data_IF_824309632673
#
_entry.id   IF_824309632673
#
_cell.length_a   1.000
_cell.length_b   1.000
_cell.length_c   1.000
_cell.angle_alpha   90.00
_cell.angle_beta   90.00
_cell.angle_gamma   90.00
#
_symmetry.space_group_name_H-M   'P 1'
#
loop_
_entity.id
_entity.type
_entity.pdbx_description
1 polymer ?
#
# COMPACT_ATOMS: atom_id res chain seq x y z
N UNK A 1 19.73 -6.42 7.07
CA UNK A 1 18.03 -6.07 7.74
C UNK A 1 17.34 -6.99 7.08
N UNK A 2 16.42 -7.70 8.13
CA UNK A 2 15.50 -8.89 7.91
C UNK A 2 14.50 -8.54 7.27
N UNK A 3 14.48 -8.92 5.45
CA UNK A 3 13.44 -8.40 5.17
C UNK A 3 12.47 -9.84 5.18
N UNK A 4 13.09 -11.04 5.63
CA UNK A 4 11.84 -12.42 5.94
C UNK A 4 11.24 -11.41 7.03
N UNK A 5 10.92 -10.54 7.99
CA UNK A 5 10.39 -9.92 8.95
C UNK A 5 9.27 -9.33 8.19
N UNK A 6 8.79 -9.15 7.04
CA UNK A 6 7.83 -8.39 5.79
C UNK A 6 7.13 -9.56 5.75
N UNK A 7 7.31 -10.65 5.65
CA UNK A 7 6.50 -11.93 4.78
C UNK A 7 5.89 -12.31 6.23
N UNK A 8 4.96 -11.84 6.55
CA UNK A 8 3.94 -12.40 7.50
C UNK A 8 2.37 -12.29 7.20
N UNK A 9 2.06 -13.20 6.46
CA UNK A 9 0.35 -13.52 5.39
C UNK A 9 -0.33 -13.42 6.74
N UNK A 10 0.22 -14.20 7.93
CA UNK A 10 -0.79 -14.26 9.21
C UNK A 10 -1.11 -13.12 9.53
N UNK A 11 -0.71 -11.69 9.29
CA UNK A 11 -0.80 -10.52 10.17
C UNK A 11 -1.82 -9.06 9.28
N UNK A 12 -2.45 -9.09 10.15
CA UNK A 12 -3.44 -8.21 8.98
C UNK A 12 -3.21 -7.07 8.55
N UNK A 13 -1.73 -6.30 8.92
CA UNK A 13 -0.85 -5.05 8.58
C UNK A 13 -0.21 -5.84 6.87
N UNK A 14 0.01 -7.13 6.69
CA UNK A 14 0.84 -7.92 5.54
C UNK A 14 -0.58 -7.61 4.29
N UNK A 15 -1.70 -7.88 4.79
CA UNK A 15 -3.15 -7.62 4.06
C UNK A 15 -3.12 -6.16 3.69
N UNK A 16 -3.09 -5.56 4.17
CA UNK A 16 -3.04 -4.15 4.41
C UNK A 16 -1.99 -3.60 3.19
N UNK A 17 -1.16 -3.86 3.63
CA UNK A 17 0.13 -3.19 2.47
C UNK A 17 0.07 -3.66 1.38
N UNK A 18 -0.59 -5.26 0.91
CA UNK A 18 -1.12 -5.70 -0.34
C UNK A 18 -1.89 -4.93 -0.67
N UNK A 19 -3.46 -4.66 0.08
CA UNK A 19 -4.50 -3.75 -0.30
C UNK A 19 -4.45 -2.91 -1.37
N UNK A 20 -3.16 -1.63 -0.22
CA UNK A 20 -2.65 -1.02 -0.87
C UNK A 20 -1.99 -0.74 -2.16
N UNK A 21 -1.11 -1.97 -2.31
CA UNK A 21 -0.09 -2.04 -3.45
C UNK A 21 -1.01 -2.04 -4.39
N UNK A 22 -2.09 -3.01 -4.52
CA UNK A 22 -3.46 -3.23 -5.50
C UNK A 22 -3.71 -2.15 -5.90
N UNK A 23 -4.48 -1.39 -4.93
CA UNK A 23 -5.15 -0.54 -5.35
C UNK A 23 -3.96 0.80 -5.44
N UNK A 24 -2.72 0.92 -6.13
CA UNK A 24 -1.94 1.65 -6.54
C UNK A 24 -1.44 1.38 -7.73
N UNK A 25 -1.78 0.11 -7.81
CA UNK A 25 -1.88 -0.49 -9.03
C UNK A 25 -3.33 -0.55 -10.42
N UNK A 26 -4.36 -0.09 -9.67
CA UNK A 26 -5.45 0.10 -9.90
C UNK A 26 -5.59 1.69 -10.49
N UNK A 27 -5.04 2.66 -9.46
CA UNK A 27 -4.79 3.62 -9.61
C UNK A 27 -3.80 4.00 -10.53
N UNK A 28 -3.21 3.19 -10.84
CA UNK A 28 -1.87 3.84 -12.11
C UNK A 28 -2.45 3.30 -13.11
N UNK A 29 -3.33 1.95 -13.59
CA UNK A 29 -4.34 1.72 -14.36
C UNK A 29 -5.19 2.82 -14.92
N UNK A 30 -6.14 2.86 -14.01
CA UNK A 30 -6.65 4.53 -14.29
C UNK A 30 -6.54 5.78 -14.30
N UNK A 31 -5.39 5.78 -14.16
CA UNK A 31 -4.82 6.96 -14.93
C UNK A 31 -4.26 6.93 -16.30
N UNK A 32 -4.07 5.48 -16.73
CA UNK A 32 -3.81 5.12 -17.95
C UNK A 32 -5.03 5.10 -19.21
N UNK A 33 -5.62 4.25 -18.83
CA UNK A 33 -7.00 3.70 -19.41
C UNK A 33 -7.63 4.86 -19.28
N UNK A 34 -8.32 5.88 -17.71
CA UNK A 34 -9.55 6.96 -18.38
C UNK A 34 -9.01 7.71 -18.87
N UNK A 35 -9.36 9.09 -19.79
CA UNK A 35 -9.07 9.73 -20.44
C UNK A 35 -9.67 10.65 -18.98
N UNK A 36 -8.78 10.88 -17.83
CA UNK A 36 -9.50 11.44 -16.87
C UNK A 36 -8.74 13.12 -17.07
N UNK A 37 -10.42 14.02 -16.48
CA UNK A 37 -10.07 15.46 -16.44
C UNK A 37 -9.06 15.69 -15.40
N UNK A 38 -8.88 16.82 -15.02
CA UNK A 38 -7.69 17.30 -14.06
C UNK A 38 -8.21 17.20 -12.72
N UNK A 39 -9.41 17.07 -12.50
CA UNK A 39 -10.33 16.91 -10.86
C UNK A 39 -10.26 15.41 -10.91
N UNK A 40 -10.19 14.26 -11.81
CA UNK A 40 -9.82 13.15 -11.50
C UNK A 40 -8.56 12.73 -10.91
N UNK A 41 -7.27 13.46 -11.87
CA UNK A 41 -6.03 13.20 -12.22
C UNK A 41 -5.62 13.31 -10.51
N UNK A 42 -6.18 14.68 -9.82
CA UNK A 42 -6.18 15.37 -8.54
C UNK A 42 -6.66 14.13 -7.27
N UNK A 43 -8.11 13.61 -7.45
CA UNK A 43 -8.78 12.87 -7.13
C UNK A 43 -7.90 11.17 -7.06
N UNK A 44 -7.37 10.84 -7.81
CA UNK A 44 -6.69 9.37 -8.19
C UNK A 44 -5.16 9.59 -7.77
N UNK A 45 -4.70 10.62 -7.89
CA UNK A 45 -3.20 10.79 -7.28
C UNK A 45 -3.00 11.19 -5.92
N UNK A 46 -4.01 11.59 -5.26
CA UNK A 46 -4.39 12.27 -3.75
C UNK A 46 -4.69 10.83 -3.18
N UNK A 47 -5.33 10.09 -3.80
CA UNK A 47 -5.09 8.69 -3.66
C UNK A 47 -4.73 7.49 -3.54
N UNK A 48 -3.90 7.47 -4.97
CA UNK A 48 -2.06 6.90 -4.63
C UNK A 48 -1.18 7.46 -3.67
N UNK A 49 -1.03 8.79 -3.37
CA UNK A 49 -0.23 9.06 -2.47
C UNK A 49 -0.61 8.71 -0.51
N UNK A 50 -1.88 8.91 -0.60
CA UNK A 50 -2.31 8.38 0.82
C UNK A 50 -1.86 6.90 0.55
N UNK A 51 -2.41 6.38 -0.28
CA UNK A 51 -1.68 4.63 -0.46
C UNK A 51 -0.33 4.13 -0.36
N UNK A 52 0.02 5.23 -0.61
CA UNK A 52 2.20 4.93 -0.40
C UNK A 52 1.90 5.55 1.21
N UNK A 53 1.50 6.51 1.72
CA UNK A 53 1.67 6.40 3.20
C UNK A 53 1.27 5.81 3.60
N UNK A 54 0.07 4.99 4.04
CA UNK A 54 -0.73 4.06 4.75
C UNK A 54 0.36 2.57 4.35
N UNK A 55 0.86 2.19 3.27
CA UNK A 55 1.43 0.61 2.99
C UNK A 55 2.62 1.27 3.50
N UNK A 56 3.82 2.16 3.51
CA UNK A 56 4.95 2.63 4.07
C UNK A 56 4.79 2.77 6.07
N UNK A 57 3.67 2.90 6.73
CA UNK A 57 3.17 2.93 7.60
C UNK A 57 3.25 1.46 8.02
N UNK A 58 2.46 0.65 7.24
CA UNK A 58 2.00 -0.34 7.29
C UNK A 58 3.62 -1.42 7.61
N UNK A 59 4.31 -1.22 6.80
CA UNK A 59 5.48 -1.53 6.75
C UNK A 59 6.53 -1.09 7.66
N UNK A 60 6.50 -0.10 8.12
CA UNK A 60 7.55 0.41 9.43
C UNK A 60 6.99 0.46 10.72
N UNK A 61 5.54 -0.57 10.64
CA UNK A 61 4.77 -1.04 12.03
C UNK A 61 5.03 -2.22 11.65
N UNK A 62 4.99 -3.07 10.62
CA UNK A 62 5.49 -4.64 10.97
C UNK A 62 6.90 -4.89 10.81
N UNK A 63 7.98 -3.53 10.90
CA UNK A 63 9.49 -3.84 11.26
C UNK A 63 9.49 -3.68 12.47
N UNK A 64 8.54 -2.84 13.09
CA UNK A 64 8.67 -2.23 14.59
C UNK A 64 8.46 -3.21 15.55
N UNK A 65 6.94 -3.97 15.56
CA UNK A 65 6.76 -5.16 16.49
C UNK A 65 7.44 -6.53 15.86
N UNK A 66 7.92 -6.85 17.22
CA UNK A 66 8.58 -8.53 17.03
C UNK A 66 7.71 -9.64 16.75
N UNK A 67 8.06 -10.23 15.83
CA UNK A 67 7.22 -11.47 15.11
C UNK A 67 6.35 -11.82 16.52
N UNK A 68 4.97 -12.54 16.53
CA UNK A 68 4.44 -12.75 17.62
C UNK A 68 4.97 -14.76 17.88
N UNK A 69 5.31 -14.76 18.54
CA UNK A 69 6.16 -16.31 19.61
C UNK A 69 5.39 -17.23 18.39
N UNK A 70 6.11 -18.12 17.90
CA UNK A 70 5.93 -19.10 16.99
C UNK A 70 5.01 -20.48 18.26
#
# INVERSE_FOLDING_TARGET
MQLSRLWQPRRLLFWQMVMFNVLSSVCGYALRALPLNTLGLLLVGGVALLNVAFGLLAAWMLMKDPPPPR
#
